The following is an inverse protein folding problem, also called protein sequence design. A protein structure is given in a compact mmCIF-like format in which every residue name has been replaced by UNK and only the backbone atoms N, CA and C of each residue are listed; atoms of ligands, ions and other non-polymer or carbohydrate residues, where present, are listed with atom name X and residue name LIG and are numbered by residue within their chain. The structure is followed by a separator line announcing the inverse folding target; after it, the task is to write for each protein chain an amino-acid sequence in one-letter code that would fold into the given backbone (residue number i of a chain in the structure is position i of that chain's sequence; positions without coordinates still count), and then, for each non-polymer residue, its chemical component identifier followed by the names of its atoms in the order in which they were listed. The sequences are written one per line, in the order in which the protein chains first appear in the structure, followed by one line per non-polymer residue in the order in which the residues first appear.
data_IF_727032805212
#
_entry.id   IF_727032805212
#
_cell.length_a   1.000
_cell.length_b   1.000
_cell.length_c   1.000
_cell.angle_alpha   90.00
_cell.angle_beta   90.00
_cell.angle_gamma   90.00
#
_symmetry.space_group_name_H-M   'P 1'
#
loop_
_entity.id
_entity.type
_entity.pdbx_description
1 polymer ?
#
# COMPACT_ATOMS: atom_id res chain seq x y z
N UNK A 1 -61.85 -56.35 -46.37
CA UNK A 1 -60.72 -55.34 -45.21
C UNK A 1 -61.31 -54.12 -45.39
N UNK A 2 -61.46 -53.85 -43.87
CA UNK A 2 -61.99 -52.25 -44.04
C UNK A 2 -61.06 -51.34 -44.08
N UNK A 3 -60.42 -50.49 -45.09
CA UNK A 3 -59.47 -49.50 -45.75
C UNK A 3 -59.69 -48.17 -44.70
N UNK A 4 -60.94 -47.88 -44.00
CA UNK A 4 -60.90 -46.73 -43.31
C UNK A 4 -59.89 -46.66 -42.51
N UNK A 5 -59.30 -47.16 -41.84
CA UNK A 5 -58.01 -46.90 -40.43
C UNK A 5 -56.95 -47.23 -41.45
N UNK A 6 -56.59 -47.66 -42.63
CA UNK A 6 -55.26 -46.82 -43.54
C UNK A 6 -54.94 -45.43 -43.97
N UNK A 7 -56.68 -44.80 -44.07
CA UNK A 7 -56.87 -43.21 -44.41
C UNK A 7 -56.66 -42.38 -43.58
N UNK A 8 -56.64 -42.97 -42.08
CA UNK A 8 -56.10 -42.26 -41.12
C UNK A 8 -54.51 -41.86 -40.95
N UNK A 9 -53.65 -42.49 -41.39
CA UNK A 9 -52.55 -42.25 -41.31
C UNK A 9 -52.03 -41.71 -41.51
N UNK A 10 -51.85 -41.35 -42.88
CA UNK A 10 -51.41 -40.35 -43.28
C UNK A 10 -51.55 -38.50 -42.59
N UNK A 11 -52.69 -37.94 -42.10
CA UNK A 11 -53.00 -37.09 -41.33
C UNK A 11 -52.17 -37.14 -39.91
N UNK A 12 -52.01 -38.53 -39.30
CA UNK A 12 -51.77 -38.26 -38.33
C UNK A 12 -50.00 -38.34 -38.04
N UNK A 13 -49.70 -38.69 -38.97
CA UNK A 13 -48.28 -39.37 -39.36
C UNK A 13 -47.93 -37.55 -39.79
N UNK A 14 -48.51 -36.89 -40.34
CA UNK A 14 -48.23 -35.92 -40.98
C UNK A 14 -48.12 -34.82 -39.73
N UNK A 15 -48.93 -34.75 -38.72
CA UNK A 15 -49.22 -34.20 -37.40
C UNK A 15 -48.23 -34.42 -36.60
N UNK A 16 -47.60 -35.73 -36.63
CA UNK A 16 -46.81 -35.92 -35.53
C UNK A 16 -44.96 -35.51 -36.29
N UNK A 17 -45.02 -35.39 -37.67
CA UNK A 17 -43.53 -34.88 -38.19
C UNK A 17 -43.85 -33.34 -38.16
N UNK A 18 -44.64 -32.93 -38.23
CA UNK A 18 -45.14 -31.23 -37.95
C UNK A 18 -44.54 -30.88 -36.65
N UNK A 19 -45.25 -31.41 -35.15
CA UNK A 19 -44.77 -31.69 -34.09
C UNK A 19 -43.25 -31.54 -33.78
N UNK A 20 -42.98 -33.01 -34.30
CA UNK A 20 -41.23 -33.06 -34.19
C UNK A 20 -40.28 -31.74 -34.36
N UNK A 21 -40.84 -31.45 -35.91
CA UNK A 21 -40.44 -30.64 -36.46
C UNK A 21 -40.16 -29.20 -35.72
N UNK A 22 -41.59 -28.93 -35.04
CA UNK A 22 -41.55 -27.65 -33.97
C UNK A 22 -40.39 -27.76 -32.92
N UNK A 23 -40.70 -28.84 -32.82
CA UNK A 23 -39.86 -28.93 -30.48
C UNK A 23 -38.54 -29.13 -31.43
N UNK A 24 -37.42 -29.39 -32.67
CA UNK A 24 -36.45 -29.30 -33.14
C UNK A 24 -36.01 -28.36 -33.59
N UNK A 25 -37.00 -27.74 -34.11
CA UNK A 25 -36.71 -25.96 -34.73
C UNK A 25 -36.82 -25.30 -33.17
N UNK A 26 -37.43 -25.87 -32.46
CA UNK A 26 -37.44 -24.17 -30.97
C UNK A 26 -36.00 -23.81 -30.91
N UNK A 27 -35.82 -22.12 -30.86
CA UNK A 27 -34.45 -21.74 -30.54
C UNK A 27 -34.47 -21.96 -28.97
N UNK A 28 -33.31 -22.52 -28.54
CA UNK A 28 -33.06 -22.54 -26.88
C UNK A 28 -33.25 -21.39 -26.30
N UNK A 29 -33.31 -21.35 -25.17
CA UNK A 29 -33.41 -20.63 -23.96
C UNK A 29 -32.76 -18.92 -24.37
N UNK A 30 -33.25 -18.05 -24.34
CA UNK A 30 -32.73 -16.85 -24.50
C UNK A 30 -31.65 -16.73 -23.63
N UNK A 31 -30.28 -17.01 -23.96
CA UNK A 31 -29.14 -16.80 -22.66
C UNK A 31 -28.89 -15.15 -22.57
N UNK A 32 -29.00 -14.37 -21.64
CA UNK A 32 -28.42 -13.12 -21.38
C UNK A 32 -26.86 -13.26 -20.41
N UNK A 33 -25.87 -12.97 -21.23
CA UNK A 33 -24.52 -13.13 -20.37
C UNK A 33 -24.46 -12.20 -19.30
N UNK A 34 -24.31 -12.62 -18.32
CA UNK A 34 -24.65 -12.48 -16.77
C UNK A 34 -23.22 -11.64 -16.57
N UNK A 35 -23.12 -10.59 -17.16
CA UNK A 35 -21.69 -9.32 -17.34
C UNK A 35 -22.24 -8.30 -15.87
N UNK A 36 -21.52 -8.83 -14.73
CA UNK A 36 -21.84 -7.78 -13.63
C UNK A 36 -20.92 -6.52 -14.10
N UNK A 37 -21.41 -5.54 -13.97
CA UNK A 37 -20.49 -4.22 -13.94
C UNK A 37 -19.48 -4.24 -13.08
N UNK A 38 -18.09 -4.25 -13.84
CA UNK A 38 -16.90 -4.28 -13.02
C UNK A 38 -17.13 -2.63 -12.01
N UNK A 39 -17.00 -2.92 -10.69
CA UNK A 39 -16.72 -2.15 -10.03
C UNK A 39 -15.13 -1.21 -10.05
N UNK A 40 -14.78 0.20 -10.32
CA UNK A 40 -14.11 0.92 -10.31
C UNK A 40 -13.19 0.97 -9.25
N UNK A 41 -11.68 0.65 -9.27
CA UNK A 41 -11.13 0.48 -8.38
C UNK A 41 -9.75 1.31 -8.56
N UNK A 42 -8.91 2.11 -7.39
CA UNK A 42 -7.69 2.83 -7.31
C UNK A 42 -6.62 1.36 -7.37
N UNK A 43 -6.12 1.67 -8.25
CA UNK A 43 -4.52 0.73 -8.77
C UNK A 43 -3.26 1.85 -8.58
N UNK A 44 -2.12 0.93 -8.04
CA UNK A 44 -0.79 1.99 -7.92
C UNK A 44 -0.15 0.62 -8.03
N UNK A 45 0.95 0.46 -8.91
CA UNK A 45 2.10 -0.47 -9.23
C UNK A 45 3.10 0.05 -8.27
N UNK A 46 3.14 -0.81 -7.29
CA UNK A 46 4.47 -0.44 -6.31
C UNK A 46 5.76 -1.16 -6.65
N UNK A 47 6.62 -0.18 -6.00
CA UNK A 47 7.83 -0.77 -6.50
C UNK A 47 8.97 -0.97 -5.18
N UNK A 48 10.05 -1.82 -5.39
CA UNK A 48 10.72 -1.74 -4.26
C UNK A 48 11.64 -1.04 -4.51
N UNK A 49 11.66 0.13 -3.28
CA UNK A 49 12.46 1.44 -2.92
C UNK A 49 13.26 1.33 -1.68
N UNK A 50 14.82 1.67 -1.18
CA UNK A 50 15.43 1.82 -0.32
C UNK A 50 14.79 2.94 0.75
N UNK A 51 14.30 2.44 1.96
CA UNK A 51 13.79 3.87 2.95
C UNK A 51 14.70 4.19 3.93
N UNK A 52 15.27 5.20 3.84
CA UNK A 52 15.57 5.91 5.06
C UNK A 52 15.21 5.98 6.08
N UNK A 53 15.18 5.51 7.48
CA UNK A 53 14.68 5.98 8.22
C UNK A 53 15.19 7.63 8.66
N UNK A 54 15.14 8.81 9.41
CA UNK A 54 15.01 9.28 10.00
C UNK A 54 14.68 9.86 11.27
N UNK A 55 15.28 10.31 12.06
CA UNK A 55 15.04 10.93 13.69
C UNK A 55 15.79 12.21 13.73
N UNK A 56 15.09 13.15 14.33
CA UNK A 56 15.35 14.21 14.81
C UNK A 56 14.97 14.16 16.72
N UNK A 57 16.10 14.85 17.19
CA UNK A 57 16.05 14.77 18.64
C UNK A 57 16.62 16.63 18.95
N UNK A 58 16.41 16.39 20.16
CA UNK A 58 16.92 17.54 20.94
C UNK A 58 17.47 17.08 22.10
N UNK A 59 18.63 18.11 22.73
CA UNK A 59 19.53 17.89 23.59
C UNK A 59 20.06 19.12 24.15
N UNK A 60 20.37 19.14 25.33
CA UNK A 60 22.09 20.26 25.96
C UNK A 60 23.06 20.29 25.41
N UNK A 61 23.67 20.94 25.01
CA UNK A 61 25.20 21.11 24.77
C UNK A 61 25.79 21.45 26.32
N UNK A 62 27.29 20.20 26.27
CA UNK A 62 27.87 20.73 27.38
C UNK A 62 29.06 20.58 26.89
N UNK A 63 29.92 21.12 28.16
CA UNK A 63 31.90 21.27 27.79
C UNK A 63 31.93 20.02 27.84
N UNK A 64 33.26 19.65 26.33
CA UNK A 64 33.96 18.20 26.52
C UNK A 64 34.64 17.37 27.84
N UNK A 65 35.54 19.06 28.17
CA UNK A 65 36.32 18.89 29.06
C UNK A 65 36.31 20.32 30.13
N UNK A 66 36.18 19.90 31.26
CA UNK A 66 36.27 21.15 32.07
C UNK A 66 37.35 21.34 33.18
N UNK A 67 37.87 22.20 33.57
CA UNK A 67 39.26 22.22 34.23
C UNK A 67 39.06 23.22 35.40
N UNK A 68 39.73 23.20 36.11
CA UNK A 68 39.71 24.40 37.52
C UNK A 68 41.85 24.33 38.01
N UNK A 69 41.75 25.76 37.88
CA UNK A 69 43.33 26.16 38.26
C UNK A 69 43.15 25.72 40.21
N UNK A 70 43.81 24.90 40.57
CA UNK A 70 44.44 24.80 41.56
C UNK A 70 45.88 25.22 42.39
N UNK A 71 45.78 25.91 43.00
CA UNK A 71 47.34 26.75 43.31
C UNK A 71 48.11 25.41 44.40
N UNK A 72 49.15 25.32 43.81
CA UNK A 72 50.20 23.72 44.12
C UNK A 72 51.02 24.19 45.31
N UNK A 73 50.85 25.77 45.84
CA UNK A 73 51.30 26.25 46.46
C UNK A 73 50.37 27.67 47.78
N UNK A 74 51.26 27.68 48.92
CA UNK A 74 50.29 28.36 49.86
C UNK A 74 50.77 30.26 49.64
N UNK A 75 50.61 31.30 49.52
CA UNK A 75 50.81 32.45 48.86
C UNK A 75 49.34 33.38 49.04
N UNK A 76 49.98 34.59 49.02
CA UNK A 76 48.80 36.02 48.79
C UNK A 76 49.09 35.96 47.01
N UNK A 77 47.94 36.49 46.41
CA UNK A 77 47.58 36.72 44.96
C UNK A 77 47.72 38.18 45.14
N UNK A 78 48.95 38.42 44.19
CA UNK A 78 49.00 39.97 44.26
C UNK A 78 49.20 40.42 42.97
N UNK A 79 48.32 39.88 42.19
CA UNK A 79 48.57 39.86 40.33
C UNK A 79 47.28 38.99 39.96
N UNK A 80 46.66 39.45 38.73
CA UNK A 80 46.08 38.31 38.45
C UNK A 80 45.30 38.92 36.71
N UNK A 81 46.03 37.69 35.37
CA UNK A 81 46.04 37.90 34.13
C UNK A 81 44.95 38.76 33.92
N UNK A 82 45.13 40.03 33.05
CA UNK A 82 43.43 40.35 32.67
C UNK A 82 42.34 40.01 31.78
N UNK A 83 43.11 38.86 31.32
CA UNK A 83 41.99 38.00 30.69
C UNK A 83 41.58 37.04 31.54
N UNK A 84 42.00 36.40 32.54
CA UNK A 84 41.18 35.62 33.57
C UNK A 84 39.67 36.36 33.68
N UNK A 85 39.03 36.60 33.58
CA UNK A 85 36.85 36.96 33.55
C UNK A 85 36.91 36.17 33.29
N UNK A 86 35.85 35.88 34.15
CA UNK A 86 34.75 34.83 33.64
C UNK A 86 34.23 35.20 31.73
N UNK A 87 34.25 34.57 30.98
CA UNK A 87 33.30 34.18 30.16
C UNK A 87 34.54 34.65 29.00
N UNK A 88 35.93 34.55 29.31
CA UNK A 88 36.93 34.89 28.49
C UNK A 88 37.51 33.27 27.81
N UNK A 89 38.16 33.12 26.74
CA UNK A 89 38.76 32.38 25.99
C UNK A 89 40.37 32.61 26.09
N UNK A 90 41.28 32.04 26.88
CA UNK A 90 42.66 32.29 27.25
C UNK A 90 43.06 30.81 26.28
N UNK A 91 44.30 30.80 25.66
CA UNK A 91 45.27 30.38 25.43
C UNK A 91 46.23 29.70 26.39
N UNK A 92 46.13 27.81 26.20
CA UNK A 92 47.01 27.37 27.52
C UNK A 92 47.86 27.70 27.36
N UNK A 93 49.10 27.68 28.54
CA UNK A 93 50.25 28.39 29.25
C UNK A 93 50.06 29.66 29.41
N UNK A 94 48.56 30.17 29.52
CA UNK A 94 48.41 31.59 29.90
C UNK A 94 48.24 31.54 31.21
#
# INVERSE_FOLDING_TARGET
MRLAPLLALPPIALGIAAAVWMIASAPGPAQVGGDVPALPVRVMTVAAQDIRPAATAWGSLRAAENWVAVAEVQGEVIWRHPDLEPGRLIPAGT
#
